data_IF_180459545695
#
_entry.id   IF_180459545695
#
_cell.length_a   1.000
_cell.length_b   1.000
_cell.length_c   1.000
_cell.angle_alpha   90.00
_cell.angle_beta   90.00
_cell.angle_gamma   90.00
#
_symmetry.space_group_name_H-M   'P 1'
#
loop_
_entity.id
_entity.type
_entity.pdbx_description
1 polymer ?
#
# COMPACT_ATOMS: atom_id res chain seq x y z
N UNK A 1 -15.91 -39.97 -49.64
CA UNK A 1 -15.17 -40.31 -47.99
C UNK A 1 -15.08 -38.92 -47.36
N UNK A 2 -16.25 -38.77 -46.54
CA UNK A 2 -16.59 -37.39 -45.71
C UNK A 2 -16.54 -37.75 -44.23
N UNK A 3 -16.31 -38.69 -43.53
CA UNK A 3 -16.84 -38.63 -42.04
C UNK A 3 -15.98 -38.36 -41.16
N UNK A 4 -16.14 -36.83 -40.90
CA UNK A 4 -15.75 -36.26 -40.16
C UNK A 4 -16.96 -35.56 -38.61
N UNK A 5 -16.78 -35.32 -37.57
CA UNK A 5 -17.77 -35.11 -36.99
C UNK A 5 -18.64 -33.77 -37.31
N UNK A 6 -19.91 -33.58 -37.74
CA UNK A 6 -20.66 -32.23 -38.26
C UNK A 6 -20.39 -31.10 -37.10
N UNK A 7 -20.40 -31.48 -35.83
CA UNK A 7 -20.36 -30.50 -35.19
C UNK A 7 -19.28 -29.87 -34.50
N UNK A 8 -17.93 -30.35 -35.74
CA UNK A 8 -16.60 -29.53 -35.34
C UNK A 8 -16.92 -28.41 -36.53
N UNK A 9 -17.91 -28.12 -37.36
CA UNK A 9 -17.85 -27.55 -38.22
C UNK A 9 -18.77 -26.32 -37.31
N UNK A 10 -19.57 -26.93 -36.76
CA UNK A 10 -20.02 -25.58 -35.80
C UNK A 10 -19.27 -24.64 -34.62
N UNK A 11 -19.82 -23.09 -35.01
CA UNK A 11 -19.36 -21.92 -34.41
C UNK A 11 -19.28 -21.94 -32.73
N UNK A 12 -20.32 -22.43 -32.15
CA UNK A 12 -20.85 -23.19 -31.00
C UNK A 12 -20.64 -24.22 -30.41
N UNK A 13 -19.51 -25.37 -31.18
CA UNK A 13 -19.06 -26.26 -30.33
C UNK A 13 -18.16 -26.38 -29.29
N UNK A 14 -17.99 -26.32 -27.70
CA UNK A 14 -17.39 -26.12 -26.99
C UNK A 14 -16.12 -26.82 -26.79
N UNK A 15 -16.22 -28.18 -27.97
CA UNK A 15 -14.60 -28.93 -27.85
C UNK A 15 -13.97 -28.48 -29.19
N UNK A 16 -14.39 -27.37 -30.31
CA UNK A 16 -13.99 -26.88 -31.13
C UNK A 16 -12.37 -25.91 -30.52
N UNK A 17 -11.32 -26.14 -30.70
CA UNK A 17 -9.90 -25.57 -30.42
C UNK A 17 -9.89 -23.91 -30.20
N UNK A 18 -10.87 -23.21 -30.64
CA UNK A 18 -10.99 -21.93 -30.93
C UNK A 18 -12.23 -21.30 -29.50
N UNK A 19 -12.88 -21.85 -28.99
CA UNK A 19 -14.00 -21.85 -28.17
C UNK A 19 -13.16 -22.71 -26.72
N UNK A 20 -12.61 -23.49 -26.60
CA UNK A 20 -11.29 -24.00 -25.48
C UNK A 20 -10.44 -22.72 -25.07
N UNK A 21 -10.13 -21.97 -26.37
CA UNK A 21 -8.99 -21.07 -26.06
C UNK A 21 -9.55 -19.98 -25.55
N UNK A 22 -10.43 -19.05 -25.82
CA UNK A 22 -11.79 -18.32 -25.71
C UNK A 22 -11.61 -18.42 -23.51
N UNK A 23 -12.30 -20.00 -23.70
CA UNK A 23 -12.95 -20.53 -22.24
C UNK A 23 -11.34 -20.69 -21.23
N UNK A 24 -9.89 -20.74 -22.04
CA UNK A 24 -8.62 -20.88 -21.03
C UNK A 24 -8.29 -19.66 -20.85
N UNK A 25 -8.30 -18.34 -21.80
CA UNK A 25 -8.12 -17.09 -21.59
C UNK A 25 -9.53 -16.50 -20.46
N UNK A 26 -10.63 -16.63 -20.93
CA UNK A 26 -11.71 -16.03 -19.71
C UNK A 26 -11.34 -16.58 -18.64
N UNK A 27 -10.89 -18.15 -18.11
CA UNK A 27 -10.64 -18.71 -16.41
C UNK A 27 -9.23 -17.90 -15.97
N UNK A 28 -8.35 -17.90 -17.04
CA UNK A 28 -7.08 -17.36 -16.87
C UNK A 28 -7.14 -15.71 -16.18
N UNK A 29 -7.72 -14.76 -16.88
CA UNK A 29 -8.54 -13.91 -16.40
C UNK A 29 -8.54 -13.77 -15.00
N UNK A 30 -9.85 -14.67 -15.01
CA UNK A 30 -10.59 -14.77 -13.73
C UNK A 30 -9.96 -15.39 -12.43
N UNK A 31 -8.35 -16.08 -12.63
CA UNK A 31 -7.96 -16.75 -11.84
C UNK A 31 -7.09 -15.16 -11.80
N UNK A 32 -6.41 -14.56 -12.22
CA UNK A 32 -5.39 -13.51 -12.24
C UNK A 32 -6.31 -12.45 -11.54
N UNK A 33 -7.51 -12.49 -11.08
CA UNK A 33 -8.48 -11.51 -10.96
C UNK A 33 -8.56 -11.76 -9.25
N UNK A 34 -9.16 -12.71 -8.82
CA UNK A 34 -9.20 -13.89 -7.62
C UNK A 34 -7.74 -13.40 -7.10
N UNK A 35 -6.52 -13.60 -7.79
CA UNK A 35 -5.22 -13.53 -7.04
C UNK A 35 -4.99 -12.71 -6.29
N UNK A 36 -5.55 -11.18 -7.38
CA UNK A 36 -5.26 -9.80 -6.96
C UNK A 36 -6.16 -9.44 -5.34
N UNK A 37 -7.50 -9.93 -5.74
CA UNK A 37 -8.50 -9.62 -4.64
C UNK A 37 -7.79 -10.94 -3.35
N UNK A 38 -7.25 -11.88 -3.23
CA UNK A 38 -6.75 -12.73 -2.28
C UNK A 38 -5.48 -11.45 -1.49
N UNK A 39 -4.97 -11.09 -2.53
CA UNK A 39 -3.68 -10.33 -2.27
C UNK A 39 -3.99 -9.53 -0.98
N UNK A 40 -5.10 -8.60 -1.77
CA UNK A 40 -5.65 -7.55 -0.85
C UNK A 40 -6.36 -7.94 0.46
N UNK A 41 -7.10 -9.22 0.44
CA UNK A 41 -7.79 -9.57 1.68
C UNK A 41 -6.65 -9.17 2.47
N UNK A 42 -5.38 -10.16 2.17
CA UNK A 42 -4.10 -10.49 3.11
C UNK A 42 -3.60 -9.39 4.00
N UNK A 43 -3.87 -8.33 3.21
CA UNK A 43 -3.12 -6.95 3.62
C UNK A 43 -4.03 -6.36 4.24
N UNK A 44 -5.61 -6.07 3.93
CA UNK A 44 -6.25 -5.98 5.16
C UNK A 44 -6.76 -6.71 6.61
N UNK A 45 -6.30 -7.48 6.39
CA UNK A 45 -6.42 -8.74 7.39
C UNK A 45 -4.93 -8.49 8.51
N UNK A 46 -3.53 -8.35 7.65
CA UNK A 46 -2.52 -7.88 8.52
C UNK A 46 -2.51 -6.33 9.26
N UNK A 47 -3.52 -5.37 8.38
CA UNK A 47 -3.65 -4.10 8.96
C UNK A 47 -5.01 -3.85 10.45
N UNK A 48 -5.81 -5.18 9.83
CA UNK A 48 -6.75 -5.30 11.27
C UNK A 48 -6.03 -6.03 12.12
N UNK A 49 -4.89 -6.55 11.97
CA UNK A 49 -4.13 -7.56 13.36
C UNK A 49 -3.38 -6.69 14.04
N UNK A 50 -2.91 -5.42 12.83
CA UNK A 50 -1.95 -4.74 13.48
C UNK A 50 -2.42 -3.64 14.22
N UNK A 51 -4.12 -3.18 14.19
CA UNK A 51 -4.87 -2.29 14.30
C UNK A 51 -5.22 -2.68 16.08
N UNK A 52 -5.68 -4.05 15.87
CA UNK A 52 -6.38 -4.91 17.21
C UNK A 52 -5.03 -5.09 18.23
N UNK A 53 -3.63 -5.09 18.01
CA UNK A 53 -2.53 -5.13 18.77
C UNK A 53 -2.11 -3.76 19.36
N UNK A 54 -2.37 -2.48 18.10
CA UNK A 54 -2.15 -1.37 18.55
C UNK A 54 -3.39 -0.56 19.82
N UNK A 55 -4.57 -0.97 19.38
CA UNK A 55 -5.70 -1.02 20.61
C UNK A 55 -5.30 -1.30 21.97
N UNK A 56 -5.15 -2.68 21.88
CA UNK A 56 -4.63 -3.52 23.17
C UNK A 56 -3.40 -3.10 23.88
N UNK A 57 -2.51 -2.69 23.60
CA UNK A 57 -1.63 -1.78 23.87
C UNK A 57 -1.90 -0.32 24.35
N UNK A 58 -3.10 0.55 23.96
CA UNK A 58 -3.82 1.75 23.85
C UNK A 58 -4.20 1.43 25.42
N UNK A 59 -5.04 0.57 25.29
CA UNK A 59 -5.53 0.60 26.48
C UNK A 59 -4.99 0.34 27.86
N UNK A 60 -3.67 -0.26 28.11
CA UNK A 60 -2.84 -0.36 28.62
C UNK A 60 -1.67 0.28 29.41
N UNK A 61 -2.25 1.79 28.95
CA UNK A 61 -1.45 3.16 29.80
C UNK A 61 -0.26 3.69 29.10
N UNK A 62 -0.10 3.71 27.68
CA UNK A 62 0.58 4.22 26.81
C UNK A 62 0.36 5.19 25.93
N UNK A 63 0.21 6.54 25.87
CA UNK A 63 -0.20 7.57 25.00
C UNK A 63 -0.66 7.03 23.45
N UNK A 64 -1.42 7.41 23.35
CA UNK A 64 -2.03 7.48 22.07
C UNK A 64 -1.22 7.75 20.53
N UNK A 65 -1.10 6.83 19.96
CA UNK A 65 -0.11 6.96 18.70
C UNK A 65 -0.72 7.64 17.53
N UNK A 66 -0.26 8.84 17.41
CA UNK A 66 -0.86 9.69 16.05
C UNK A 66 -0.63 9.00 14.96
N UNK A 67 -2.30 9.14 14.17
CA UNK A 67 -2.44 7.83 13.19
C UNK A 67 -1.86 8.73 12.18
N UNK A 68 -1.56 10.23 11.86
CA UNK A 68 -1.23 11.08 11.06
C UNK A 68 -2.53 11.74 10.03
N UNK A 69 -3.82 10.68 10.19
CA UNK A 69 -5.33 10.82 9.63
C UNK A 69 -5.61 12.17 10.50
N UNK A 70 -5.08 13.01 11.77
CA UNK A 70 -5.31 13.50 12.47
C UNK A 70 -5.37 14.93 11.94
N UNK A 71 -5.26 15.54 10.78
CA UNK A 71 -5.86 16.49 9.71
C UNK A 71 -6.99 16.41 9.25
N UNK A 72 -7.36 14.68 8.80
CA UNK A 72 -8.63 14.56 8.26
C UNK A 72 -10.21 14.49 9.24
N UNK A 73 -9.56 13.75 10.23
CA UNK A 73 -10.29 13.19 11.24
C UNK A 73 -10.68 14.70 12.67
N UNK A 74 -9.94 15.51 12.84
CA UNK A 74 -10.19 16.21 13.59
C UNK A 74 -11.22 17.42 13.41
N UNK A 75 -11.80 17.07 12.26
CA UNK A 75 -12.63 18.85 11.19
C UNK A 75 -13.99 18.59 12.05
N UNK A 76 -13.43 19.53 13.55
CA UNK A 76 -15.10 19.77 14.29
C UNK A 76 -15.94 20.27 13.62
N UNK A 77 -17.26 19.59 13.55
CA UNK A 77 -18.25 20.31 12.84
C UNK A 77 -18.50 21.95 12.61
N UNK A 78 -18.23 22.47 13.80
CA UNK A 78 -18.01 24.22 14.10
C UNK A 78 -17.16 24.58 12.85
N UNK A 79 -15.53 24.10 12.52
CA UNK A 79 -14.87 24.53 12.13
C UNK A 79 -15.44 24.91 9.99
N UNK A 80 -16.05 23.32 9.49
CA UNK A 80 -16.75 23.42 8.74
C UNK A 80 -17.53 24.37 8.07
N UNK A 81 -18.65 24.46 9.54
CA UNK A 81 -19.58 25.28 8.64
C UNK A 81 -19.59 26.95 8.99
N UNK A 82 -18.69 27.54 9.39
CA UNK A 82 -17.92 28.33 9.66
C UNK A 82 -17.43 28.68 8.30
N UNK A 83 -16.32 28.00 7.65
CA UNK A 83 -15.88 27.55 6.59
C UNK A 83 -16.79 27.61 5.18
N UNK A 84 -17.94 27.26 5.46
CA UNK A 84 -19.18 27.12 4.26
C UNK A 84 -19.59 28.45 4.40
N UNK A 85 -20.23 29.26 5.27
CA UNK A 85 -20.36 30.10 5.32
C UNK A 85 -19.60 31.16 4.88
N UNK A 86 -18.38 31.28 4.88
CA UNK A 86 -17.50 32.30 4.49
C UNK A 86 -17.49 31.83 3.04
N UNK A 87 -16.94 30.41 2.40
CA UNK A 87 -17.25 30.09 0.72
C UNK A 87 -18.71 30.42 0.16
N UNK A 88 -19.67 30.43 1.13
CA UNK A 88 -21.27 30.75 0.31
C UNK A 88 -21.62 32.67 0.82
N UNK A 89 -20.24 33.42 0.99
CA UNK A 89 -20.61 34.73 1.50
C UNK A 89 -21.68 34.95 2.08
N UNK A 90 -21.95 33.99 3.35
CA UNK A 90 -22.93 34.44 3.89
C UNK A 90 -22.42 35.39 5.64
N UNK A 91 -20.77 35.65 5.27
CA UNK A 91 -20.42 35.87 6.51
C UNK A 91 -19.27 36.89 5.92
N UNK A 92 -19.10 37.87 6.79
CA UNK A 92 -17.87 39.01 6.03
C UNK A 92 -16.42 38.10 6.19
N UNK A 93 -15.55 38.39 5.21
CA UNK A 93 -14.36 38.18 6.18
C UNK A 93 -13.52 39.53 6.50
N UNK A 94 -13.32 39.38 8.03
CA UNK A 94 -12.59 40.30 8.66
C UNK A 94 -11.08 39.62 8.70
N UNK A 95 -10.28 41.12 8.95
CA UNK A 95 -8.87 40.92 9.68
C UNK A 95 -8.08 39.83 10.48
N UNK A 96 -9.09 39.43 11.53
CA UNK A 96 -9.22 38.41 12.29
C UNK A 96 -8.94 36.83 11.89
N UNK A 97 -10.09 36.25 10.66
CA UNK A 97 -10.03 35.01 10.10
C UNK A 97 -9.15 35.43 9.31
N UNK A 98 -8.04 36.80 8.31
CA UNK A 98 -6.74 36.18 7.21
C UNK A 98 -5.67 36.23 8.25
N UNK A 99 -5.58 36.21 9.50
CA UNK A 99 -4.64 36.07 10.29
C UNK A 99 -4.55 34.93 10.93
N UNK A 100 -5.83 33.95 11.42
CA UNK A 100 -5.75 32.44 11.87
C UNK A 100 -5.28 31.56 10.18
N UNK A 101 -5.17 31.73 9.50
CA UNK A 101 -5.34 31.26 8.05
C UNK A 101 -3.87 31.72 8.12
N UNK A 102 -2.79 32.57 8.25
CA UNK A 102 -1.60 32.21 8.11
C UNK A 102 -0.68 31.22 9.23
N UNK A 103 -1.49 31.21 10.59
CA UNK A 103 -1.08 30.51 11.73
C UNK A 103 -0.95 29.25 11.36
N UNK A 104 -2.14 28.82 10.67
CA UNK A 104 -2.26 26.93 10.41
C UNK A 104 -1.52 27.10 9.36
N UNK A 105 -1.32 27.57 8.15
CA UNK A 105 -0.23 27.26 7.29
C UNK A 105 1.45 26.99 7.43
N UNK A 106 1.88 28.03 8.65
CA UNK A 106 2.78 27.62 9.31
C UNK A 106 2.73 26.56 10.17
N UNK A 107 2.11 25.79 10.71
CA UNK A 107 1.83 23.97 11.21
C UNK A 107 1.68 23.49 10.60
N UNK A 108 1.00 23.36 8.79
CA UNK A 108 1.32 22.63 7.98
C UNK A 108 2.80 22.68 7.06
N UNK A 109 3.96 23.49 7.13
CA UNK A 109 4.90 23.36 7.01
C UNK A 109 5.73 22.30 8.18
N UNK A 110 5.01 21.17 8.30
CA UNK A 110 6.12 19.97 9.08
C UNK A 110 6.52 19.40 7.37
N UNK A 111 7.51 20.15 6.87
CA UNK A 111 7.90 19.85 5.75
C UNK A 111 8.60 18.34 5.80
N UNK A 112 8.95 17.54 4.75
CA UNK A 112 9.85 16.54 4.43
C UNK A 112 10.57 16.17 5.47
N UNK A 113 10.04 15.04 6.25
CA UNK A 113 10.88 14.35 7.29
C UNK A 113 11.92 13.80 6.64
N UNK A 114 13.14 14.18 6.39
CA UNK A 114 14.25 13.65 5.36
C UNK A 114 14.34 12.26 6.17
N UNK A 115 14.03 11.39 4.91
CA UNK A 115 13.85 9.89 5.75
C UNK A 115 15.92 9.89 5.62
N UNK A 116 16.42 10.19 6.13
CA UNK A 116 17.95 9.73 6.91
C UNK A 116 17.77 9.01 7.86
N UNK A 117 18.04 8.05 7.52
CA UNK A 117 17.67 6.95 8.55
C UNK A 117 19.36 7.63 9.18
N UNK A 118 19.11 7.96 10.20
CA UNK A 118 19.46 7.80 11.40
C UNK A 118 19.43 6.33 12.25
N UNK A 119 21.10 5.75 11.85
CA UNK A 119 21.89 4.36 12.21
C UNK A 119 21.78 4.93 13.63
N UNK A 120 20.63 4.67 14.63
CA UNK A 120 21.34 4.35 15.83
C UNK A 120 21.86 3.14 16.06
N UNK A 121 23.23 3.25 16.48
CA UNK A 121 24.31 2.76 16.53
C UNK A 121 23.95 1.65 17.89
N UNK A 122 22.84 0.79 17.68
CA UNK A 122 22.48 -0.55 18.69
C UNK A 122 23.48 -1.21 18.61
N UNK A 123 24.31 -1.61 20.10
CA UNK A 123 24.99 -2.02 20.66
C UNK A 123 25.00 -3.59 20.40
N UNK A 124 25.95 -3.89 19.45
CA UNK A 124 26.11 -5.46 19.17
C UNK A 124 25.02 -5.99 18.43
N UNK A 125 24.40 -6.13 17.51
CA UNK A 125 24.05 -7.20 16.67
C UNK A 125 24.75 -8.21 16.29
N UNK A 126 23.51 -9.36 17.05
CA UNK A 126 24.12 -10.50 16.29
C UNK A 126 24.47 -11.00 15.09
N UNK A 127 25.87 -11.38 14.34
CA UNK A 127 26.12 -11.47 13.41
C UNK A 127 25.16 -12.23 12.53
N UNK A 128 24.83 -13.51 13.19
CA UNK A 128 23.44 -14.48 12.88
C UNK A 128 22.82 -14.12 12.11
N UNK A 129 21.96 -12.88 12.89
CA UNK A 129 20.78 -12.16 12.44
C UNK A 129 20.79 -11.19 10.99
N UNK A 130 22.02 -10.30 10.98
CA UNK A 130 22.60 -9.71 9.88
C UNK A 130 22.55 -10.58 8.68
N UNK A 131 23.21 -12.24 9.14
CA UNK A 131 22.71 -12.67 7.51
C UNK A 131 21.78 -13.84 7.37
N UNK A 132 21.14 -13.37 7.89
CA UNK A 132 19.30 -13.95 7.59
C UNK A 132 18.20 -13.11 7.27
N UNK A 133 19.00 -11.78 7.13
CA UNK A 133 18.25 -10.91 6.25
C UNK A 133 18.00 -10.75 4.56
N UNK A 134 17.09 -10.17 4.36
CA UNK A 134 16.71 -11.09 3.06
C UNK A 134 17.17 -9.73 1.83
N UNK A 135 17.10 -8.84 2.22
CA UNK A 135 18.06 -7.72 1.69
C UNK A 135 19.69 -8.40 1.52
N UNK A 136 20.70 -9.00 2.49
CA UNK A 136 21.46 -8.70 2.78
C UNK A 136 22.14 -10.01 1.90
N UNK A 137 20.90 -10.70 1.71
CA UNK A 137 20.83 -12.04 0.42
C UNK A 137 20.98 -11.60 -0.90
N UNK A 138 19.92 -10.48 -1.11
CA UNK A 138 20.00 -9.98 -2.04
C UNK A 138 21.41 -9.08 -2.53
N UNK A 139 21.91 -9.02 -1.73
CA UNK A 139 23.13 -7.95 -2.28
C UNK A 139 24.35 -8.46 -2.89
N UNK A 140 24.70 -10.19 -1.79
CA UNK A 140 25.77 -10.83 -2.19
C UNK A 140 25.24 -11.76 -3.65
N UNK A 141 24.24 -11.86 -3.78
CA UNK A 141 23.71 -12.41 -5.15
C UNK A 141 24.28 -11.21 -6.46
N UNK A 142 23.81 -10.38 -6.19
CA UNK A 142 24.42 -9.03 -6.84
C UNK A 142 25.91 -8.49 -6.92
N UNK A 143 26.55 -9.10 -6.07
CA UNK A 143 27.60 -9.05 -5.85
C UNK A 143 28.70 -10.29 -6.70
N UNK A 144 28.15 -10.86 -6.34
CA UNK A 144 28.23 -12.68 -7.26
C UNK A 144 27.83 -12.58 -8.68
N UNK A 145 27.17 -11.75 -8.87
CA UNK A 145 27.13 -11.59 -10.43
C UNK A 145 27.90 -10.59 -11.24
N UNK A 146 28.13 -9.40 -10.21
CA UNK A 146 28.79 -8.09 -10.67
C UNK A 146 30.68 -8.76 -11.24
N UNK A 147 31.18 -9.98 -10.01
CA UNK A 147 32.57 -9.88 -10.11
C UNK A 147 32.34 -11.92 -9.62
N UNK A 148 32.68 -11.95 -10.68
CA UNK A 148 32.62 -13.51 -11.15
C UNK A 148 33.84 -13.61 -10.71
N UNK A 149 34.31 -14.60 -9.75
CA UNK A 149 35.51 -15.13 -9.31
C UNK A 149 35.84 -15.62 -10.43
N UNK A 150 37.22 -15.38 -11.15
CA UNK A 150 38.10 -16.52 -12.14
C UNK A 150 38.68 -17.44 -11.44
N UNK A 151 38.24 -18.56 -11.54
CA UNK A 151 38.90 -19.58 -10.90
C UNK A 151 40.32 -20.06 -11.44
N UNK A 152 41.23 -19.64 -10.59
CA UNK A 152 42.54 -19.92 -11.09
C UNK A 152 42.99 -21.59 -11.07
N UNK A 153 43.88 -22.07 -12.43
CA UNK A 153 43.29 -23.13 -12.87
C UNK A 153 44.49 -23.80 -11.61
#
# INVERSE_FOLDING_TARGET
MGTGDLNLLKSWNPHLLKNKKKVWETEQQALAEHQKIKQRQVELEKERSLDQLASMNENGTVSKRKNGLEWMYNDSPTKTSQNEDFLLGRREIDDSVLKQTKKDQQTRNVGYQDTSVKYRESSKVDASILNEDPIMAIKRRQFKKNYPSYKTI
#
